data_IF_886809174814
#
_entry.id   IF_886809174814
#
_cell.length_a   1.000
_cell.length_b   1.000
_cell.length_c   1.000
_cell.angle_alpha   90.00
_cell.angle_beta   90.00
_cell.angle_gamma   90.00
#
_symmetry.space_group_name_H-M   'P 1'
#
loop_
_entity.id
_entity.type
_entity.pdbx_description
1 polymer ?
#
# COMPACT_ATOMS: atom_id res chain seq x y z
N UNK A 1 -24.55 28.80 28.81
CA UNK A 1 -25.03 29.74 29.23
C UNK A 1 -25.77 30.58 27.46
N UNK A 2 -26.95 29.69 26.84
CA UNK A 2 -27.73 30.65 25.96
C UNK A 2 -27.91 31.88 26.31
N UNK A 3 -27.22 33.07 25.87
CA UNK A 3 -27.56 34.27 25.45
C UNK A 3 -28.89 33.84 24.83
N UNK A 4 -29.97 34.56 25.30
CA UNK A 4 -30.91 34.94 25.03
C UNK A 4 -30.15 36.02 23.73
N UNK A 5 -29.87 35.67 22.27
CA UNK A 5 -29.50 36.74 21.38
C UNK A 5 -30.68 37.71 21.11
N UNK A 6 -30.61 38.87 21.83
CA UNK A 6 -32.19 39.95 20.85
C UNK A 6 -32.30 39.27 19.17
N UNK A 7 -33.74 38.91 18.98
CA UNK A 7 -33.89 38.69 17.85
C UNK A 7 -33.29 39.46 16.53
N UNK A 8 -32.34 38.93 15.84
CA UNK A 8 -31.30 39.94 14.95
C UNK A 8 -32.47 40.69 13.86
N UNK A 9 -33.92 40.09 14.00
CA UNK A 9 -34.50 41.15 13.22
C UNK A 9 -35.27 42.38 13.81
N UNK A 10 -35.59 41.80 15.37
CA UNK A 10 -36.40 42.99 16.19
C UNK A 10 -35.17 43.85 16.03
N UNK A 11 -34.18 44.13 15.69
CA UNK A 11 -32.64 45.06 16.15
C UNK A 11 -32.63 46.26 14.65
N UNK A 12 -32.70 45.39 13.10
CA UNK A 12 -32.62 45.70 12.24
C UNK A 12 -34.07 46.94 12.18
N UNK A 13 -35.22 45.99 12.59
CA UNK A 13 -36.95 46.33 12.09
C UNK A 13 -36.83 47.95 13.58
N UNK A 14 -36.18 47.91 14.40
CA UNK A 14 -36.09 48.91 15.22
C UNK A 14 -35.17 50.40 14.76
N UNK A 15 -33.92 49.73 13.94
CA UNK A 15 -32.64 50.64 13.34
C UNK A 15 -34.03 51.31 11.90
N UNK A 16 -34.48 50.50 11.55
CA UNK A 16 -35.43 51.28 10.15
C UNK A 16 -36.45 52.07 10.62
N UNK A 17 -37.36 52.13 11.45
CA UNK A 17 -38.38 52.70 12.24
C UNK A 17 -37.03 54.26 13.07
N UNK A 18 -35.83 53.65 13.53
CA UNK A 18 -35.60 54.90 13.87
C UNK A 18 -34.70 56.24 12.71
N UNK A 19 -34.63 55.40 11.74
CA UNK A 19 -34.08 55.87 10.46
C UNK A 19 -35.46 56.62 9.83
N UNK A 20 -36.33 55.71 9.55
CA UNK A 20 -37.51 56.56 9.13
C UNK A 20 -38.53 58.01 9.82
N UNK A 21 -38.06 57.56 11.38
CA UNK A 21 -38.52 58.68 12.01
C UNK A 21 -37.94 59.76 12.01
N UNK A 22 -36.22 59.53 11.93
CA UNK A 22 -35.22 60.61 12.25
C UNK A 22 -35.71 61.51 10.78
N UNK A 23 -35.80 60.26 9.31
CA UNK A 23 -36.06 61.25 8.38
C UNK A 23 -37.12 62.22 7.93
N UNK A 24 -38.26 60.88 8.72
CA UNK A 24 -39.62 62.32 9.05
C UNK A 24 -39.10 63.86 9.52
N UNK A 25 -38.86 63.58 10.74
CA UNK A 25 -38.19 64.37 11.80
C UNK A 25 -37.63 65.89 10.90
N UNK A 26 -36.10 65.46 10.19
CA UNK A 26 -35.00 66.16 9.40
C UNK A 26 -36.35 66.88 8.58
N UNK A 27 -37.19 66.05 7.39
CA UNK A 27 -37.79 66.84 6.80
C UNK A 27 -39.04 67.53 7.25
N UNK A 28 -39.61 67.78 8.55
CA UNK A 28 -40.42 68.33 8.88
C UNK A 28 -39.87 69.87 9.42
N UNK A 29 -38.55 69.87 9.65
CA UNK A 29 -37.66 70.75 10.30
C UNK A 29 -37.51 71.85 8.61
N UNK A 30 -36.93 71.12 7.74
CA UNK A 30 -36.33 71.99 6.89
C UNK A 30 -37.64 72.15 6.02
N UNK A 31 -38.79 71.76 6.07
CA UNK A 31 -39.84 72.22 5.36
C UNK A 31 -40.42 73.44 6.81
N UNK A 32 -40.38 73.67 7.98
CA UNK A 32 -40.59 74.59 8.55
C UNK A 32 -39.57 75.52 9.10
N UNK A 33 -38.05 75.29 8.39
CA UNK A 33 -37.37 76.41 7.91
C UNK A 33 -37.51 77.13 6.51
N UNK A 34 -38.51 76.92 5.72
CA UNK A 34 -38.51 77.60 4.50
C UNK A 34 -37.68 76.99 3.82
N UNK A 35 -36.95 76.31 4.16
CA UNK A 35 -36.26 75.68 2.56
C UNK A 35 -36.96 75.01 1.80
N UNK A 36 -38.21 74.08 1.58
CA UNK A 36 -38.92 73.90 0.92
C UNK A 36 -39.91 74.66 0.46
N UNK A 37 -40.10 76.24 0.00
CA UNK A 37 -41.26 76.51 -0.20
C UNK A 37 -41.25 76.35 -1.80
N UNK A 38 -42.04 76.34 -2.38
CA UNK A 38 -42.82 76.01 -3.61
C UNK A 38 -42.62 76.79 -4.43
N UNK A 39 -41.78 78.05 -4.31
CA UNK A 39 -41.61 79.14 -5.02
C UNK A 39 -40.43 79.14 -6.35
N UNK A 40 -40.06 77.79 -6.82
CA UNK A 40 -39.25 77.42 -7.79
C UNK A 40 -37.84 78.56 -7.89
N UNK A 41 -37.36 79.18 -6.89
CA UNK A 41 -36.03 79.94 -6.37
C UNK A 41 -35.02 78.55 -6.47
N UNK A 42 -33.92 77.95 -6.96
CA UNK A 42 -33.26 77.54 -6.58
C UNK A 42 -32.20 77.79 -4.77
N UNK A 43 -32.10 77.23 -4.10
CA UNK A 43 -31.35 77.45 -2.89
C UNK A 43 -29.94 78.22 -3.06
N UNK A 44 -29.16 79.03 -2.68
CA UNK A 44 -27.68 79.42 -3.04
C UNK A 44 -27.24 78.49 -2.77
N UNK A 45 -25.94 78.34 -2.35
CA UNK A 45 -25.10 77.26 -2.56
C UNK A 45 -24.54 77.89 -0.92
N UNK A 46 -24.65 78.61 -0.03
CA UNK A 46 -24.58 79.00 1.19
C UNK A 46 -25.50 77.71 1.76
N UNK A 47 -26.93 78.27 1.57
CA UNK A 47 -27.74 77.11 2.15
C UNK A 47 -27.82 75.81 1.94
N UNK A 48 -27.37 75.73 0.67
CA UNK A 48 -26.88 74.22 0.11
C UNK A 48 -26.08 73.65 1.22
N UNK A 49 -25.09 74.17 1.80
CA UNK A 49 -24.13 74.14 2.57
C UNK A 49 -24.75 73.91 3.77
N UNK A 50 -25.70 74.94 4.51
CA UNK A 50 -25.77 74.65 5.80
C UNK A 50 -26.83 73.32 5.71
N UNK A 51 -27.79 73.16 4.45
CA UNK A 51 -28.50 72.02 4.78
C UNK A 51 -27.79 70.86 4.67
N UNK A 52 -26.58 70.47 3.90
CA UNK A 52 -26.13 69.17 4.09
C UNK A 52 -25.51 69.35 5.20
N UNK A 53 -25.01 70.02 6.31
CA UNK A 53 -24.18 70.24 7.56
C UNK A 53 -25.10 69.62 8.51
N UNK A 54 -26.91 70.12 8.48
CA UNK A 54 -27.87 70.01 9.57
C UNK A 54 -27.98 68.24 9.29
N UNK A 55 -27.94 67.56 7.89
CA UNK A 55 -28.33 66.68 7.89
C UNK A 55 -27.37 65.91 8.09
N UNK A 56 -25.99 66.23 7.65
CA UNK A 56 -25.28 65.33 8.07
C UNK A 56 -25.28 65.37 9.90
N UNK A 57 -25.21 66.24 10.38
CA UNK A 57 -25.65 65.92 11.78
C UNK A 57 -26.30 65.37 12.58
N UNK A 58 -27.43 65.41 11.75
CA UNK A 58 -28.57 64.13 11.96
C UNK A 58 -28.13 62.76 11.91
N UNK A 59 -27.99 63.14 10.44
CA UNK A 59 -27.80 61.08 9.93
C UNK A 59 -26.54 60.65 10.42
N UNK A 60 -25.50 60.91 10.93
CA UNK A 60 -23.81 60.88 11.22
C UNK A 60 -24.35 59.70 12.53
N UNK A 61 -25.21 60.17 13.70
CA UNK A 61 -24.96 59.01 14.51
C UNK A 61 -26.24 57.77 14.04
N UNK A 62 -27.04 57.78 13.14
CA UNK A 62 -27.74 56.73 12.36
C UNK A 62 -26.75 56.18 12.05
N UNK A 63 -25.62 56.79 10.84
CA UNK A 63 -24.90 55.55 9.99
C UNK A 63 -23.80 55.38 10.97
N UNK A 64 -23.48 55.70 11.91
CA UNK A 64 -22.21 54.27 12.72
C UNK A 64 -23.64 53.77 13.46
N UNK A 65 -24.25 53.52 13.71
CA UNK A 65 -25.54 52.82 14.30
C UNK A 65 -25.68 51.73 13.11
N UNK A 66 -25.51 51.65 12.17
CA UNK A 66 -25.44 50.95 11.10
C UNK A 66 -24.33 50.24 10.79
N UNK A 67 -23.33 50.80 10.80
CA UNK A 67 -22.16 50.65 10.39
C UNK A 67 -21.51 49.61 11.99
N UNK A 68 -21.91 50.09 12.98
CA UNK A 68 -21.61 49.06 14.03
C UNK A 68 -22.84 47.57 13.96
N UNK A 69 -23.91 47.70 13.62
CA UNK A 69 -24.83 46.74 12.87
C UNK A 69 -24.00 45.64 11.76
N UNK A 70 -23.95 46.15 11.08
CA UNK A 70 -22.66 45.62 9.62
C UNK A 70 -20.95 44.96 10.13
N UNK A 71 -20.84 45.88 11.43
CA UNK A 71 -19.84 44.63 11.67
C UNK A 71 -20.15 43.72 13.04
N UNK A 72 -21.14 43.33 13.96
CA UNK A 72 -21.81 42.31 14.47
C UNK A 72 -22.19 41.61 13.12
N UNK A 73 -22.40 41.71 12.50
CA UNK A 73 -22.81 40.97 11.05
C UNK A 73 -22.09 39.68 10.63
N UNK A 74 -21.04 40.78 10.10
CA UNK A 74 -19.92 40.06 9.74
C UNK A 74 -18.94 39.21 10.46
N UNK A 75 -18.76 39.89 11.69
CA UNK A 75 -18.09 39.21 12.67
C UNK A 75 -19.12 37.61 13.31
N UNK A 76 -20.30 37.61 13.24
CA UNK A 76 -20.86 36.18 13.61
C UNK A 76 -21.25 35.87 12.17
N UNK A 77 -20.74 36.07 11.10
CA UNK A 77 -21.18 35.02 10.17
C UNK A 77 -19.44 34.60 9.57
N UNK A 78 -18.85 35.50 9.95
CA UNK A 78 -17.21 34.63 10.24
C UNK A 78 -16.93 33.42 11.30
N UNK A 79 -17.53 33.92 12.35
CA UNK A 79 -17.19 33.08 13.48
C UNK A 79 -18.16 31.66 12.68
N UNK A 80 -19.25 31.55 12.53
CA UNK A 80 -20.12 30.73 11.50
C UNK A 80 -19.08 29.67 10.83
N UNK A 81 -18.77 30.56 9.99
CA UNK A 81 -17.84 30.12 8.57
C UNK A 81 -16.92 29.21 9.03
N UNK A 82 -15.66 29.99 10.04
CA UNK A 82 -15.04 29.27 10.43
C UNK A 82 -14.69 27.62 11.45
N UNK A 83 -16.05 27.67 12.20
CA UNK A 83 -16.79 26.63 12.51
C UNK A 83 -17.44 25.53 11.96
N UNK A 84 -18.14 26.09 10.78
CA UNK A 84 -18.08 24.70 9.42
C UNK A 84 -17.01 24.38 9.01
N UNK A 85 -15.59 25.38 8.78
CA UNK A 85 -14.50 25.14 7.87
C UNK A 85 -13.75 24.27 9.36
N UNK A 86 -14.11 24.42 10.44
CA UNK A 86 -13.15 23.58 11.69
C UNK A 86 -13.86 21.77 11.45
N UNK A 87 -15.23 22.06 11.42
CA UNK A 87 -15.94 20.39 11.14
C UNK A 87 -15.25 20.07 9.66
N UNK A 88 -15.63 20.95 8.70
CA UNK A 88 -14.98 20.54 7.36
C UNK A 88 -13.45 19.36 7.21
N UNK A 89 -12.94 20.63 7.99
CA UNK A 89 -11.58 19.93 7.75
C UNK A 89 -11.26 19.04 9.18
N UNK A 90 -12.00 18.21 9.78
CA UNK A 90 -12.22 17.27 10.93
C UNK A 90 -13.09 15.97 10.12
N UNK A 91 -13.78 15.96 8.91
CA UNK A 91 -14.46 15.21 8.70
C UNK A 91 -13.50 14.82 7.05
N UNK A 92 -12.58 15.52 6.63
CA UNK A 92 -11.58 15.58 5.34
C UNK A 92 -10.14 14.85 6.24
N UNK A 93 -9.90 15.30 7.46
CA UNK A 93 -9.01 14.18 8.25
C UNK A 93 -9.23 12.52 8.60
N UNK A 94 -10.80 12.66 9.13
CA UNK A 94 -11.05 10.80 9.29
C UNK A 94 -11.28 10.48 7.48
N UNK A 95 -11.31 10.57 7.33
CA UNK A 95 -11.93 10.73 5.90
C UNK A 95 -10.87 9.95 4.97
N UNK A 96 -9.73 11.02 4.84
CA UNK A 96 -8.55 10.78 4.85
C UNK A 96 -7.59 9.65 5.63
N UNK A 97 -7.65 9.22 6.89
CA UNK A 97 -7.48 8.47 7.69
C UNK A 97 -8.44 6.83 7.26
N UNK A 98 -9.35 7.08 7.30
CA UNK A 98 -10.39 5.48 6.84
C UNK A 98 -9.80 5.24 5.20
N UNK A 99 -9.17 6.37 4.41
CA UNK A 99 -9.05 5.80 3.23
C UNK A 99 -7.36 5.06 2.92
N UNK A 100 -6.33 5.66 3.67
CA UNK A 100 -4.82 5.26 4.32
C UNK A 100 -5.28 3.98 4.64
N UNK A 101 -6.39 3.37 5.78
CA UNK A 101 -6.44 1.95 6.40
C UNK A 101 -7.23 1.27 5.26
N UNK A 102 -7.74 1.88 4.39
CA UNK A 102 -8.46 0.66 3.73
C UNK A 102 -7.23 0.21 2.47
N UNK A 103 -6.23 1.05 2.00
CA UNK A 103 -5.14 1.23 1.07
C UNK A 103 -4.24 0.12 1.77
N UNK A 104 -4.07 0.15 2.93
CA UNK A 104 -3.02 -0.64 3.72
C UNK A 104 -3.86 -1.94 3.81
N UNK A 105 -4.92 -2.48 3.93
CA UNK A 105 -5.57 -3.69 3.94
C UNK A 105 -5.73 -4.23 2.98
N UNK A 106 -5.90 -3.39 1.60
CA UNK A 106 -5.50 -3.80 -0.04
C UNK A 106 -4.39 -4.23 -0.35
N UNK A 107 -3.38 -3.68 0.33
CA UNK A 107 -1.92 -3.99 -0.49
C UNK A 107 -1.78 -5.09 0.66
N UNK A 108 -1.92 -5.26 1.84
CA UNK A 108 -1.83 -6.75 2.45
C UNK A 108 -2.58 -7.98 1.79
N UNK A 109 -3.91 -8.07 1.33
CA UNK A 109 -4.71 -8.61 0.40
C UNK A 109 -3.98 -9.05 -0.95
N UNK A 110 -3.28 -7.90 -1.26
CA UNK A 110 -2.61 -8.12 -2.43
C UNK A 110 -0.96 -9.08 -2.39
N UNK A 111 -0.55 -8.78 -1.22
CA UNK A 111 0.40 -9.69 -1.18
C UNK A 111 0.59 -10.85 -0.53
N UNK A 112 -0.94 -11.08 0.06
CA UNK A 112 -1.15 -12.48 0.18
C UNK A 112 -1.65 -13.71 -0.53
N UNK A 113 -2.21 -12.55 -1.62
CA UNK A 113 -3.01 -13.37 -3.36
C UNK A 113 -1.67 -13.82 -3.80
N UNK A 114 -0.63 -12.66 -3.92
CA UNK A 114 0.84 -12.62 -4.52
C UNK A 114 1.12 -13.96 -4.08
N UNK A 115 1.72 -13.88 -2.65
CA UNK A 115 2.12 -15.09 -2.09
C UNK A 115 1.78 -16.64 -2.86
N UNK A 116 0.46 -16.68 -2.27
CA UNK A 116 -0.76 -17.88 -2.46
C UNK A 116 -0.43 -18.10 -4.12
N UNK A 117 -0.58 -17.48 -5.20
CA UNK A 117 -0.13 -17.38 -6.57
C UNK A 117 1.38 -18.04 -6.62
N UNK A 118 2.09 -17.43 -5.92
CA UNK A 118 3.97 -18.09 -6.03
C UNK A 118 3.74 -19.75 -5.64
N UNK A 119 3.17 -19.78 -4.34
CA UNK A 119 2.91 -21.35 -4.05
C UNK A 119 2.49 -22.15 -4.76
N UNK A 120 1.50 -21.67 -5.89
CA UNK A 120 0.65 -22.61 -6.42
C UNK A 120 1.54 -23.12 -7.41
N UNK A 121 1.66 -22.08 -8.24
CA UNK A 121 2.82 -22.29 -9.65
C UNK A 121 4.01 -22.44 -9.70
N UNK A 122 4.42 -22.89 -8.45
CA UNK A 122 5.79 -23.03 -8.19
C UNK A 122 6.13 -24.63 -8.27
N UNK A 123 6.94 -25.12 -8.47
CA UNK A 123 7.22 -27.06 -8.91
C UNK A 123 6.81 -27.26 -7.46
N UNK A 124 6.52 -27.96 -7.20
CA UNK A 124 7.04 -28.76 -5.74
C UNK A 124 7.62 -30.71 -6.16
N UNK A 125 8.60 -30.83 -5.46
CA UNK A 125 9.60 -31.37 -5.81
C UNK A 125 9.15 -33.30 -4.37
N UNK A 126 9.22 -33.91 -4.58
CA UNK A 126 9.01 -34.93 -3.63
C UNK A 126 10.48 -35.96 -3.65
N UNK A 127 11.20 -36.26 -2.68
CA UNK A 127 12.00 -37.15 -3.11
C UNK A 127 11.90 -38.18 -2.31
N UNK A 128 11.87 -39.51 -3.12
CA UNK A 128 11.53 -40.81 -2.75
C UNK A 128 13.03 -41.87 -2.28
N UNK A 129 13.40 -42.20 -1.32
CA UNK A 129 14.40 -43.36 -1.57
C UNK A 129 14.19 -44.82 -2.09
N UNK A 130 14.78 -45.53 -3.02
CA UNK A 130 14.28 -46.63 -3.54
C UNK A 130 15.05 -47.30 -3.34
N UNK A 131 16.88 -47.48 -3.20
CA UNK A 131 17.64 -48.51 -3.01
C UNK A 131 18.91 -48.16 -2.38
N UNK A 132 19.37 -49.07 -1.79
CA UNK A 132 21.00 -48.79 -1.30
C UNK A 132 21.52 -49.77 -1.97
N UNK A 133 22.42 -50.22 -2.53
CA UNK A 133 23.08 -51.00 -3.56
C UNK A 133 24.64 -50.93 -3.44
N UNK A 134 25.57 -51.82 -2.93
CA UNK A 134 26.95 -51.91 -3.16
C UNK A 134 26.80 -52.26 -4.82
N UNK A 135 27.92 -51.15 -5.40
CA UNK A 135 28.46 -51.41 -6.66
C UNK A 135 29.99 -52.30 -6.74
N UNK A 136 29.91 -53.38 -6.70
CA UNK A 136 31.64 -54.23 -7.09
C UNK A 136 32.22 -53.21 -8.03
N UNK A 137 31.39 -53.25 -9.17
CA UNK A 137 32.09 -52.01 -10.30
C UNK A 137 32.90 -51.06 -10.27
N UNK A 138 32.09 -49.85 -9.16
CA UNK A 138 32.46 -48.98 -9.13
C UNK A 138 32.95 -48.82 -7.62
N UNK A 139 33.00 -50.18 -6.84
CA UNK A 139 33.61 -49.90 -5.30
C UNK A 139 32.82 -49.20 -4.31
N UNK A 140 32.27 -48.28 -4.75
CA UNK A 140 30.80 -47.72 -4.41
C UNK A 140 29.68 -47.91 -4.02
N UNK A 141 29.04 -47.40 -2.97
CA UNK A 141 27.62 -47.77 -2.73
C UNK A 141 27.16 -47.06 -3.60
N UNK A 142 25.97 -47.50 -4.55
CA UNK A 142 25.14 -46.48 -4.99
C UNK A 142 23.86 -46.30 -4.43
N UNK A 143 23.12 -45.24 -4.27
CA UNK A 143 21.69 -44.71 -3.65
C UNK A 143 20.81 -44.21 -4.68
N UNK A 144 19.86 -45.10 -4.77
CA UNK A 144 19.04 -44.40 -5.89
C UNK A 144 17.38 -43.77 -5.24
N UNK A 145 17.83 -42.43 -5.52
CA UNK A 145 16.78 -42.39 -5.59
C UNK A 145 15.89 -41.23 -6.51
N UNK A 146 14.38 -41.04 -6.28
CA UNK A 146 13.39 -40.62 -7.02
C UNK A 146 13.29 -39.13 -7.03
N UNK A 147 13.25 -38.31 -7.43
CA UNK A 147 12.60 -37.06 -7.86
C UNK A 147 11.41 -37.19 -8.21
N UNK A 148 10.03 -36.89 -7.61
CA UNK A 148 8.63 -37.09 -8.36
C UNK A 148 8.55 -35.17 -8.38
N UNK A 149 7.73 -34.76 -9.34
CA UNK A 149 6.89 -33.58 -9.18
C UNK A 149 5.73 -33.75 -9.23
N UNK A 150 5.27 -33.00 -8.02
CA UNK A 150 4.00 -33.42 -6.88
C UNK A 150 3.32 -31.88 -7.50
N UNK A 151 3.88 -30.50 -7.88
CA UNK A 151 3.86 -29.75 -8.20
C UNK A 151 3.25 -29.30 -9.46
N UNK A 152 3.60 -27.45 -10.12
CA UNK A 152 3.25 -27.05 -10.99
C UNK A 152 5.00 -27.48 -12.00
N UNK A 153 4.50 -26.97 -13.41
CA UNK A 153 5.57 -27.97 -14.38
C UNK A 153 6.98 -27.20 -14.26
N UNK A 154 7.89 -27.38 -13.94
CA UNK A 154 9.67 -27.18 -14.35
C UNK A 154 10.22 -27.18 -15.24
N UNK A 155 10.01 -26.07 -16.17
CA UNK A 155 11.24 -25.92 -17.44
C UNK A 155 12.55 -26.97 -17.07
N UNK A 156 13.12 -26.76 -16.56
CA UNK A 156 14.28 -27.21 -16.04
C UNK A 156 14.51 -27.29 -14.74
N UNK A 157 15.93 -27.68 -14.36
CA UNK A 157 16.09 -27.97 -12.77
C UNK A 157 17.67 -28.23 -12.67
N UNK A 158 18.78 -27.62 -11.31
CA UNK A 158 19.74 -28.46 -10.63
C UNK A 158 19.47 -29.20 -9.72
N UNK A 159 20.27 -30.40 -9.65
CA UNK A 159 20.08 -30.90 -8.16
C UNK A 159 21.31 -30.83 -7.33
N UNK A 160 21.23 -30.88 -6.18
CA UNK A 160 22.88 -30.62 -6.10
C UNK A 160 22.55 -31.58 -4.68
N UNK A 161 23.46 -32.28 -4.38
CA UNK A 161 23.74 -33.32 -3.38
C UNK A 161 25.31 -32.74 -2.49
N UNK A 162 24.52 -32.38 -1.03
CA UNK A 162 26.03 -32.86 -0.61
C UNK A 162 25.92 -32.62 1.04
N UNK A 163 26.91 -32.75 1.75
CA UNK A 163 26.89 -33.32 3.27
C UNK A 163 27.41 -31.96 3.76
N UNK A 164 26.61 -32.17 5.01
CA UNK A 164 27.11 -30.68 6.40
C UNK A 164 28.34 -30.68 6.53
N UNK A 165 28.85 -32.31 6.31
CA UNK A 165 30.14 -32.29 7.16
C UNK A 165 31.55 -30.97 6.01
N UNK A 166 31.59 -30.26 6.83
CA UNK A 166 32.80 -29.27 6.15
C UNK A 166 34.13 -29.92 6.14
N UNK A 167 34.74 -29.95 4.96
CA UNK A 167 36.30 -29.59 5.14
C UNK A 167 36.53 -28.19 4.34
N UNK A 168 37.81 -27.69 4.84
CA UNK A 168 38.12 -26.56 4.96
C UNK A 168 37.24 -25.56 4.53
N UNK A 169 36.15 -25.57 5.67
CA UNK A 169 35.07 -24.88 6.07
C UNK A 169 33.64 -24.37 4.54
N UNK A 170 33.91 -25.48 3.61
CA UNK A 170 33.12 -26.06 2.57
C UNK A 170 32.46 -27.39 2.83
N UNK A 171 31.05 -26.89 2.21
CA UNK A 171 30.02 -28.25 2.10
C UNK A 171 31.09 -29.08 1.33
N UNK A 172 31.73 -30.73 1.03
CA UNK A 172 31.47 -31.02 0.02
C UNK A 172 30.58 -31.75 -1.07
N UNK A 173 30.65 -31.16 -2.39
CA UNK A 173 29.41 -31.77 -3.01
C UNK A 173 29.78 -33.00 -3.20
N UNK A 174 28.84 -33.98 -3.50
CA UNK A 174 28.79 -35.51 -3.69
C UNK A 174 28.25 -35.56 -5.01
N UNK A 175 27.12 -34.55 -5.60
CA UNK A 175 26.36 -34.86 -6.66
C UNK A 175 26.05 -33.30 -7.38
N UNK A 176 26.03 -33.55 -8.76
CA UNK A 176 25.54 -32.31 -9.43
C UNK A 176 24.74 -32.42 -10.77
N UNK A 177 23.57 -32.63 -10.65
CA UNK A 177 22.95 -32.95 -12.16
C UNK A 177 22.18 -31.52 -12.84
N UNK A 178 22.55 -30.99 -13.70
CA UNK A 178 21.51 -29.97 -14.59
C UNK A 178 21.11 -30.31 -15.88
N UNK A 179 19.92 -29.50 -16.06
CA UNK A 179 18.73 -30.33 -17.03
C UNK A 179 17.84 -28.95 -17.24
N UNK A 180 17.76 -28.99 -18.94
CA UNK A 180 16.81 -27.85 -19.88
C UNK A 180 15.42 -29.33 -20.04
N UNK A 181 15.43 -30.19 -19.77
CA UNK A 181 14.35 -30.97 -19.99
C UNK A 181 13.33 -30.88 -18.79
N UNK A 182 11.99 -30.62 -19.33
CA UNK A 182 11.24 -30.04 -18.68
C UNK A 182 10.53 -31.28 -17.64
N UNK A 183 10.06 -31.30 -16.48
CA UNK A 183 9.54 -32.13 -15.23
C UNK A 183 8.37 -31.51 -14.77
N UNK A 184 6.90 -32.48 -15.38
CA UNK A 184 5.31 -32.34 -15.54
C UNK A 184 5.27 -32.38 -14.29
N UNK A 185 3.70 -32.24 -14.00
CA UNK A 185 3.17 -32.75 -12.61
C UNK A 185 3.18 -34.55 -12.93
N UNK A 186 3.66 -35.17 -11.97
CA UNK A 186 3.42 -36.95 -11.39
C UNK A 186 4.48 -37.19 -12.48
N UNK A 187 5.30 -36.53 -12.91
CA UNK A 187 6.86 -37.05 -13.56
C UNK A 187 7.66 -37.53 -12.63
N UNK A 188 8.70 -38.28 -13.02
CA UNK A 188 9.67 -38.79 -11.90
C UNK A 188 10.58 -38.91 -12.82
N UNK A 189 11.78 -38.69 -12.07
CA UNK A 189 13.42 -38.94 -12.61
C UNK A 189 13.96 -40.06 -11.64
N UNK A 190 14.90 -40.93 -11.85
CA UNK A 190 15.40 -41.86 -11.17
C UNK A 190 17.23 -40.83 -11.18
N UNK A 191 17.80 -40.77 -10.08
CA UNK A 191 19.17 -40.38 -9.91
C UNK A 191 20.05 -41.16 -8.96
N UNK A 192 20.96 -42.03 -10.14
CA UNK A 192 22.04 -42.67 -8.81
C UNK A 192 23.41 -41.75 -8.36
N UNK A 193 23.27 -42.27 -7.16
CA UNK A 193 24.34 -40.98 -5.99
C UNK A 193 25.88 -42.16 -5.98
N UNK A 194 26.50 -42.39 -6.36
CA UNK A 194 28.09 -43.25 -5.83
C UNK A 194 28.72 -42.50 -4.54
N UNK A 195 28.56 -43.37 -3.80
CA UNK A 195 29.35 -42.80 -2.55
C UNK A 195 30.69 -43.94 -2.58
N UNK A 196 32.02 -43.47 -2.00
CA UNK A 196 33.09 -44.08 -2.60
C UNK A 196 33.45 -44.32 -0.80
N UNK A 197 33.93 -45.91 -0.05
CA UNK A 197 34.16 -45.91 0.94
C UNK A 197 34.83 -44.76 1.79
N UNK A 198 35.86 -44.63 1.14
CA UNK A 198 36.74 -43.40 2.09
C UNK A 198 36.26 -42.13 2.71
N UNK A 199 35.13 -41.84 2.25
CA UNK A 199 33.37 -41.00 2.63
C UNK A 199 32.71 -41.22 3.68
N UNK A 200 32.16 -42.79 3.85
CA UNK A 200 31.41 -43.45 4.12
C UNK A 200 31.11 -42.85 5.63
N UNK A 201 32.30 -42.61 6.72
CA UNK A 201 32.29 -42.42 8.46
C UNK A 201 31.85 -41.45 8.59
N UNK A 202 32.22 -40.00 7.71
CA UNK A 202 31.61 -38.77 7.81
C UNK A 202 30.48 -38.44 7.59
N UNK A 203 29.94 -38.66 6.28
CA UNK A 203 28.71 -38.48 5.97
C UNK A 203 27.88 -39.28 6.25
N UNK A 204 27.93 -40.87 6.99
CA UNK A 204 27.03 -41.27 8.16
C UNK A 204 26.82 -40.34 9.05
N UNK A 205 27.93 -39.34 9.84
CA UNK A 205 27.66 -38.68 11.15
C UNK A 205 27.20 -37.27 10.77
N UNK A 206 26.86 -36.90 9.96
CA UNK A 206 26.54 -35.16 8.94
C UNK A 206 25.28 -35.96 8.20
N UNK A 207 25.00 -36.73 7.53
CA UNK A 207 23.93 -36.89 6.60
C UNK A 207 24.29 -35.51 5.24
N UNK A 208 23.22 -35.70 5.07
CA UNK A 208 23.21 -35.16 3.02
C UNK A 208 21.90 -34.08 2.92
N UNK A 209 22.46 -33.46 2.76
CA UNK A 209 21.50 -32.40 1.90
C UNK A 209 21.18 -32.13 0.72
N UNK A 210 19.78 -32.44 -0.15
CA UNK A 210 19.76 -32.25 -1.34
C UNK A 210 19.01 -30.83 -1.80
N UNK A 211 19.26 -30.61 -2.31
CA UNK A 211 18.95 -28.79 -2.83
C UNK A 211 18.49 -29.16 -4.66
N UNK A 212 17.08 -28.69 -4.35
CA UNK A 212 16.63 -29.00 -6.03
C UNK A 212 16.00 -27.29 -6.18
N UNK A 213 17.35 -26.71 -7.40
CA UNK A 213 16.50 -25.47 -8.03
C UNK A 213 15.67 -25.80 -9.11
N UNK A 214 14.51 -25.68 -9.46
CA UNK A 214 13.85 -25.46 -9.87
C UNK A 214 13.10 -24.20 -10.99
N UNK A 215 13.28 -24.43 -12.27
CA UNK A 215 12.88 -23.17 -13.39
C UNK A 215 11.06 -23.01 -13.40
N UNK A 216 10.23 -22.29 -12.96
CA UNK A 216 8.84 -22.15 -13.42
C UNK A 216 8.62 -21.81 -14.58
N UNK A 217 7.24 -21.88 -15.06
CA UNK A 217 6.64 -21.46 -16.43
C UNK A 217 7.08 -19.25 -16.50
N UNK A 218 7.60 -18.62 -15.30
CA UNK A 218 7.81 -17.44 -15.38
C UNK A 218 9.04 -17.37 -15.40
N UNK A 219 10.05 -18.64 -15.53
CA UNK A 219 11.45 -18.22 -16.04
C UNK A 219 12.62 -17.91 -14.57
N UNK A 220 11.71 -17.12 -13.45
CA UNK A 220 12.02 -17.78 -12.37
C UNK A 220 12.44 -19.01 -11.50
N UNK A 221 12.76 -18.91 -9.88
CA UNK A 221 13.33 -20.03 -9.81
C UNK A 221 12.70 -20.47 -8.10
N UNK A 222 12.62 -22.13 -8.17
CA UNK A 222 12.13 -21.92 -6.83
C UNK A 222 13.29 -22.86 -6.44
N UNK A 223 12.88 -22.96 -4.76
CA UNK A 223 14.31 -23.84 -4.04
C UNK A 223 13.99 -24.49 -3.18
N UNK A 224 13.91 -25.95 -3.34
CA UNK A 224 13.72 -27.14 -2.27
C UNK A 224 14.60 -27.66 -1.68
N UNK A 225 15.10 -27.52 -0.07
CA UNK A 225 16.07 -28.46 0.42
C UNK A 225 15.36 -29.26 0.88
N UNK A 226 16.01 -30.54 0.82
CA UNK A 226 15.72 -31.96 1.83
C UNK A 226 16.85 -32.64 2.55
N UNK A 227 16.50 -32.59 3.46
CA UNK A 227 17.88 -33.31 5.00
C UNK A 227 17.48 -34.30 4.82
N UNK A 228 18.02 -35.44 5.15
CA UNK A 228 18.32 -36.56 6.10
C UNK A 228 19.63 -37.14 6.60
N UNK A 229 19.47 -37.18 7.90
CA UNK A 229 20.03 -37.95 9.16
C UNK A 229 20.59 -39.02 8.95
N UNK A 230 20.00 -39.91 8.21
CA UNK A 230 20.41 -41.52 7.80
C UNK A 230 20.63 -41.81 6.38
N UNK A 231 22.11 -42.62 6.01
CA UNK A 231 22.26 -42.90 4.55
C UNK A 231 21.33 -43.00 3.26
N UNK A 232 20.73 -41.78 3.20
CA UNK A 232 19.90 -41.32 2.12
C UNK A 232 18.33 -41.79 2.44
N UNK A 233 17.93 -42.53 3.21
CA UNK A 233 16.80 -43.62 3.18
C UNK A 233 15.60 -42.45 3.23
N UNK A 234 15.52 -41.96 4.43
CA UNK A 234 13.97 -40.25 4.17
C UNK A 234 14.51 -39.17 3.82
N UNK A 235 14.20 -39.02 3.15
CA UNK A 235 14.54 -37.20 2.45
C UNK A 235 13.49 -36.03 3.14
N UNK A 236 13.53 -35.28 4.22
CA UNK A 236 12.34 -34.67 4.67
C UNK A 236 12.69 -33.72 4.14
N UNK A 237 11.41 -32.54 3.90
CA UNK A 237 11.27 -31.41 3.29
C UNK A 237 11.70 -30.71 4.18
N UNK A 238 12.83 -29.48 4.29
CA UNK A 238 13.37 -28.96 5.41
C UNK A 238 13.14 -27.19 4.99
N UNK A 239 13.00 -26.81 3.64
CA UNK A 239 12.70 -25.11 3.05
C UNK A 239 12.31 -25.87 2.00
N UNK A 240 11.54 -24.60 1.65
CA UNK A 240 10.64 -24.55 0.41
C UNK A 240 10.50 -22.63 0.19
N UNK A 241 11.46 -22.39 -1.10
CA UNK A 241 11.13 -21.03 -1.06
C UNK A 241 10.74 -21.16 -2.94
N UNK A 242 9.23 -20.66 -2.98
CA UNK A 242 8.38 -20.44 -4.45
C UNK A 242 9.05 -19.60 -5.47
N UNK A 243 9.76 -18.87 -4.73
CA UNK A 243 10.51 -18.12 -5.40
C UNK A 243 11.76 -17.32 -4.73
N UNK A 244 12.98 -18.00 -5.13
CA UNK A 244 14.46 -18.29 -5.07
C UNK A 244 14.87 -16.22 -5.31
N UNK A 245 15.62 -15.03 -4.56
CA UNK A 245 16.02 -14.73 -5.19
C UNK A 245 17.78 -15.03 -5.30
N UNK A 246 18.64 -15.50 -4.65
CA UNK A 246 19.66 -15.50 -4.39
C UNK A 246 20.50 -16.91 -5.57
N UNK A 247 19.13 -18.32 -5.68
CA UNK A 247 19.67 -19.03 -6.48
C UNK A 247 18.86 -18.84 -7.77
N UNK A 248 20.14 -18.40 -8.98
CA UNK A 248 19.29 -18.41 -10.41
C UNK A 248 20.16 -19.31 -11.18
N UNK A 249 19.87 -20.02 -12.11
CA UNK A 249 20.58 -20.94 -12.81
C UNK A 249 20.24 -20.59 -14.65
N UNK A 250 21.05 -20.68 -15.41
CA UNK A 250 20.68 -20.53 -17.05
C UNK A 250 20.56 -21.74 -17.48
N UNK A 251 19.63 -22.24 -18.19
CA UNK A 251 19.36 -23.20 -18.74
C UNK A 251 20.66 -23.50 -19.75
N UNK A 252 20.76 -24.95 -19.92
CA UNK A 252 22.10 -24.97 -20.58
C UNK A 252 21.13 -25.05 -22.05
N UNK A 253 21.98 -24.37 -23.22
CA UNK A 253 21.25 -24.12 -24.88
C UNK A 253 20.83 -25.83 -24.97
N UNK A 254 19.54 -25.77 -25.28
CA UNK A 254 18.82 -27.01 -26.24
C UNK A 254 19.66 -27.46 -27.50
N UNK A 255 20.91 -28.52 -26.23
CA UNK A 255 21.57 -29.02 -27.27
C UNK A 255 20.43 -30.38 -27.92
N UNK A 256 20.64 -30.38 -29.15
CA UNK A 256 19.70 -31.51 -29.71
C UNK A 256 20.47 -32.72 -29.04
N UNK A 257 19.79 -33.63 -28.53
CA UNK A 257 20.63 -34.53 -27.63
C UNK A 257 20.04 -35.46 -29.68
N UNK A 258 21.65 -35.44 -29.62
CA UNK A 258 21.40 -36.52 -31.20
C UNK A 258 20.72 -38.15 -30.39
N UNK A 259 19.99 -38.64 -31.06
CA UNK A 259 19.44 -39.89 -31.05
C UNK A 259 20.67 -41.20 -31.19
N UNK A 260 21.10 -41.20 -29.90
CA UNK A 260 22.52 -41.63 -30.17
C UNK A 260 22.66 -42.90 -28.30
N UNK A 261 22.29 -43.69 -28.54
CA UNK A 261 23.18 -45.17 -27.50
C UNK A 261 21.84 -45.45 -26.61
N UNK A 262 20.97 -45.62 -26.12
CA UNK A 262 20.77 -47.32 -25.83
C UNK A 262 22.10 -48.07 -25.67
#
# INVERSE_FOLDING_TARGET
>A
MKAKFLNIDAWAATLASVTFATTCVAFALLRGAGFLKLSGTAPSASELNLIGGFLGGIFAPLALLWAARSFFLQRQQLIATMSAMTEQAELLRAANANQIAQLATLEHHRAEDKRANEDQTAPRLSLRSITNEWSEEKKATRFATEIINVGSLALGYRIRIYTKALVDGKAITVFTYETAVPLRPDESIEIDVYLKIASEPELRRNGFTCEVVSMRTDQRTALQTFSTNDLLNYFEPETFEPVSKTHSFRLPPFSRRGAGGR
#
